data_IF_223558772897
#
_entry.id   IF_223558772897
#
_cell.length_a   1.000
_cell.length_b   1.000
_cell.length_c   1.000
_cell.angle_alpha   90.00
_cell.angle_beta   90.00
_cell.angle_gamma   90.00
#
_symmetry.space_group_name_H-M   'P 1'
#
loop_
_entity.id
_entity.type
_entity.pdbx_description
1 polymer ?
#
# COMPACT_ATOMS: atom_id res chain seq x y z
N UNK A 1 -22.51 -13.76 -10.65
CA UNK A 1 -21.45 -14.49 -11.00
C UNK A 1 -21.35 -15.95 -10.16
N UNK A 2 -21.42 -16.92 -10.27
CA UNK A 2 -21.55 -18.25 -10.03
C UNK A 2 -20.15 -18.67 -8.84
N UNK A 3 -18.88 -17.95 -9.19
CA UNK A 3 -18.00 -18.36 -8.00
C UNK A 3 -16.99 -18.28 -9.08
N UNK A 4 -15.74 -18.57 -8.63
CA UNK A 4 -14.00 -18.95 -8.80
C UNK A 4 -14.48 -20.50 -9.70
N UNK A 5 -13.64 -20.13 -10.88
CA UNK A 5 -13.25 -21.50 -11.92
C UNK A 5 -12.48 -22.71 -10.86
N UNK A 6 -13.54 -23.90 -10.26
CA UNK A 6 -12.62 -24.54 -10.04
C UNK A 6 -12.09 -24.33 -8.68
N UNK A 7 -12.45 -23.41 -7.82
CA UNK A 7 -11.76 -22.74 -6.42
C UNK A 7 -13.09 -22.64 -5.73
N UNK A 8 -13.68 -23.71 -5.15
CA UNK A 8 -14.85 -24.08 -4.15
C UNK A 8 -14.68 -23.20 -2.90
N UNK A 9 -13.04 -23.22 -2.34
CA UNK A 9 -12.92 -22.58 -1.09
C UNK A 9 -13.00 -21.12 -1.00
N UNK A 10 -12.52 -20.45 -2.25
CA UNK A 10 -12.66 -19.25 -2.83
C UNK A 10 -14.04 -18.37 -3.19
N UNK A 11 -14.64 -19.58 -3.33
CA UNK A 11 -15.96 -18.77 -3.87
C UNK A 11 -16.89 -18.92 -2.43
N UNK A 12 -16.94 -20.16 -1.54
CA UNK A 12 -17.12 -19.63 -0.18
C UNK A 12 -16.85 -18.99 0.53
N UNK A 13 -15.28 -18.53 0.37
CA UNK A 13 -15.42 -17.26 1.33
C UNK A 13 -15.36 -16.17 0.43
N UNK A 14 -15.81 -15.59 -0.30
CA UNK A 14 -16.20 -14.80 -1.09
C UNK A 14 -17.91 -14.43 -1.09
N UNK A 15 -18.57 -15.60 -0.57
CA UNK A 15 -20.11 -15.22 -0.77
C UNK A 15 -20.76 -15.61 0.52
N UNK A 16 -19.22 -15.54 1.56
CA UNK A 16 -19.85 -15.70 2.97
C UNK A 16 -20.77 -14.98 3.83
N UNK A 17 -21.96 -15.25 4.23
CA UNK A 17 -23.28 -14.34 4.64
C UNK A 17 -24.04 -13.74 3.72
N UNK A 18 -24.33 -14.39 2.13
CA UNK A 18 -25.11 -13.88 1.48
C UNK A 18 -24.97 -12.83 0.33
N UNK A 19 -23.76 -12.17 0.46
CA UNK A 19 -23.32 -11.56 -0.10
C UNK A 19 -21.76 -11.51 -0.94
N UNK A 20 -21.76 -11.13 -1.51
CA UNK A 20 -20.23 -11.11 -2.64
C UNK A 20 -19.08 -9.97 -1.89
N UNK A 21 -18.12 -10.63 -1.44
CA UNK A 21 -17.28 -9.70 -0.77
C UNK A 21 -16.37 -9.33 -2.17
N UNK A 22 -16.42 -8.12 -2.52
CA UNK A 22 -15.40 -7.54 -3.72
C UNK A 22 -13.87 -7.58 -3.15
N UNK A 23 -13.51 -7.54 -1.54
CA UNK A 23 -12.40 -7.30 -1.09
C UNK A 23 -11.79 -5.58 -1.41
N UNK A 24 -12.86 -4.47 -2.00
CA UNK A 24 -12.15 -3.31 -1.91
C UNK A 24 -13.20 -2.69 -0.65
N UNK A 25 -12.08 -1.19 -0.13
CA UNK A 25 -12.65 -0.61 1.21
C UNK A 25 -13.07 0.63 0.16
N UNK A 26 -13.95 1.29 0.50
CA UNK A 26 -14.72 2.09 0.42
C UNK A 26 -15.51 3.00 1.11
N UNK A 27 -16.02 4.38 1.32
CA UNK A 27 -16.65 5.27 1.97
C UNK A 27 -17.92 5.66 1.53
N UNK A 28 -18.92 5.83 1.45
CA UNK A 28 -20.29 6.22 1.48
C UNK A 28 -20.35 7.36 2.30
N UNK A 29 -20.47 8.58 0.69
CA UNK A 29 -20.82 9.67 1.28
C UNK A 29 -22.19 10.06 1.64
N UNK A 30 -22.36 11.16 2.16
CA UNK A 30 -23.91 11.43 2.48
C UNK A 30 -24.94 11.58 1.42
N UNK A 31 -24.67 11.91 0.11
CA UNK A 31 -25.67 11.90 -1.24
C UNK A 31 -25.43 10.85 -1.58
N UNK A 32 -24.42 9.26 -1.34
CA UNK A 32 -24.77 8.18 -1.58
C UNK A 32 -23.60 8.21 -2.73
N UNK A 33 -22.38 8.59 -3.34
CA UNK A 33 -21.42 8.53 -3.33
C UNK A 33 -20.43 7.85 -2.63
N UNK A 34 -20.11 6.76 -3.47
CA UNK A 34 -19.40 5.60 -3.13
C UNK A 34 -17.36 5.70 -3.78
N UNK A 35 -16.76 6.79 -2.51
CA UNK A 35 -15.28 6.65 -2.77
C UNK A 35 -14.53 5.49 -2.31
N UNK A 36 -13.84 4.56 -3.45
CA UNK A 36 -12.77 3.77 -3.30
C UNK A 36 -11.48 4.26 -2.28
N UNK A 37 -11.09 3.44 -1.27
CA UNK A 37 -10.24 4.11 -0.49
C UNK A 37 -9.20 2.81 -0.81
N UNK A 38 -9.16 1.53 -0.87
CA UNK A 38 -8.52 0.81 -1.10
C UNK A 38 -8.54 -0.62 -0.88
N UNK A 39 -7.27 -1.54 -0.88
CA UNK A 39 -7.76 -3.14 -1.22
C UNK A 39 -7.85 -3.27 0.40
N UNK A 40 -8.25 -3.87 0.70
CA UNK A 40 -8.57 -5.11 2.11
C UNK A 40 -7.20 -5.39 2.09
N UNK A 41 -6.86 -6.06 1.63
CA UNK A 41 -5.48 -7.23 1.52
C UNK A 41 -4.19 -6.32 1.64
N UNK A 42 -4.22 -4.58 1.25
CA UNK A 42 -2.90 -3.42 1.08
C UNK A 42 -3.23 -2.72 2.38
N UNK A 43 -4.17 -3.05 2.95
CA UNK A 43 -4.13 -2.30 4.31
C UNK A 43 -3.14 -2.64 5.34
N UNK A 44 -2.11 -1.79 5.61
CA UNK A 44 -0.96 -2.38 6.63
C UNK A 44 -1.48 -2.05 8.09
N UNK A 45 -1.11 -2.50 9.01
CA UNK A 45 -1.38 -3.13 10.71
C UNK A 45 -0.83 -2.36 11.67
N UNK A 46 -0.32 -1.39 11.84
CA UNK A 46 1.08 -0.96 12.15
C UNK A 46 0.80 -0.27 13.97
N UNK A 47 0.81 -1.07 15.07
CA UNK A 47 0.44 -0.52 16.24
C UNK A 47 -1.01 -0.65 16.44
N UNK A 48 -1.80 -1.24 15.60
CA UNK A 48 -3.34 -1.35 16.41
C UNK A 48 -4.13 -0.17 15.11
N UNK A 49 -3.52 0.76 14.77
CA UNK A 49 -3.70 1.71 13.80
C UNK A 49 -3.81 0.96 12.37
N UNK A 50 -5.05 1.43 11.39
CA UNK A 50 -4.92 0.82 9.67
C UNK A 50 -4.57 2.00 9.25
N UNK A 51 -3.60 1.64 8.11
CA UNK A 51 -3.08 2.87 7.12
C UNK A 51 -3.17 2.43 5.98
N UNK A 52 -3.88 3.26 5.22
CA UNK A 52 -3.86 2.86 3.20
C UNK A 52 -2.37 3.00 2.75
N UNK A 53 -2.99 2.02 1.94
CA UNK A 53 -0.93 2.50 1.07
C UNK A 53 -1.85 3.41 0.07
N UNK A 54 -3.10 3.45 -0.53
CA UNK A 54 -3.08 4.37 -1.93
C UNK A 54 -3.05 6.03 -1.21
N UNK A 55 -3.25 6.35 0.33
CA UNK A 55 -3.40 7.61 0.77
C UNK A 55 -2.04 7.89 0.77
N UNK A 56 -0.94 6.92 1.15
CA UNK A 56 0.58 7.24 1.91
C UNK A 56 1.16 7.00 0.45
N UNK A 57 0.75 6.71 -0.73
CA UNK A 57 1.19 6.26 -2.24
C UNK A 57 0.95 8.02 -2.95
N UNK A 58 -0.30 8.57 -2.67
CA UNK A 58 -0.56 9.54 -3.14
C UNK A 58 -0.40 10.96 -2.34
N UNK A 59 0.12 10.90 -1.21
CA UNK A 59 1.16 12.01 -0.92
C UNK A 59 2.36 11.74 -1.70
N UNK A 60 3.16 10.60 -1.27
CA UNK A 60 4.70 10.66 -2.14
C UNK A 60 4.35 11.05 -3.32
N UNK A 61 3.42 10.70 -4.35
CA UNK A 61 2.96 11.62 -5.75
C UNK A 61 3.31 12.62 -5.94
N UNK A 62 2.70 13.36 -4.33
CA UNK A 62 2.83 15.03 -4.52
C UNK A 62 4.13 15.64 -4.43
N UNK A 63 5.10 15.04 -4.17
CA UNK A 63 6.62 15.14 -4.01
C UNK A 63 7.12 15.43 -5.47
N UNK A 64 7.88 16.34 -5.75
CA UNK A 64 8.51 16.69 -7.24
C UNK A 64 9.37 16.00 -7.46
N UNK A 65 10.18 15.27 -6.79
CA UNK A 65 11.06 14.42 -7.36
C UNK A 65 10.74 12.81 -7.55
N UNK A 66 9.28 12.71 -7.24
CA UNK A 66 8.81 10.99 -7.33
C UNK A 66 8.51 11.03 -8.81
N UNK A 67 8.85 10.02 -9.36
CA UNK A 67 8.33 9.66 -10.69
C UNK A 67 7.15 8.41 -10.49
N UNK A 68 7.22 7.56 -9.62
CA UNK A 68 6.65 6.35 -8.74
C UNK A 68 6.96 6.00 -7.77
N UNK A 69 5.72 5.71 -7.27
CA UNK A 69 5.82 4.91 -5.58
C UNK A 69 4.84 4.28 -5.35
N UNK A 70 5.41 3.15 -4.52
CA UNK A 70 4.35 1.74 -3.71
C UNK A 70 4.81 1.71 -2.87
N UNK A 71 3.43 1.47 -1.84
CA UNK A 71 3.77 1.53 -0.45
C UNK A 71 3.23 0.03 0.09
N UNK A 72 3.75 -0.39 1.04
CA UNK A 72 3.80 -2.18 1.30
C UNK A 72 3.73 -2.48 2.77
N UNK A 73 3.16 -2.93 3.13
CA UNK A 73 3.52 -3.48 4.62
C UNK A 73 5.17 -4.48 4.57
N UNK A 74 6.03 -4.15 5.45
CA UNK A 74 7.19 -4.16 6.42
C UNK A 74 6.76 -5.21 7.63
N UNK A 75 7.40 -6.37 7.57
CA UNK A 75 7.05 -6.98 8.80
C UNK A 75 7.78 -6.24 10.04
N UNK A 76 7.28 -5.86 11.19
CA UNK A 76 8.22 -5.34 12.45
C UNK A 76 7.68 -5.87 13.99
N UNK A 77 8.57 -6.17 14.37
CA UNK A 77 8.40 -6.99 16.25
C UNK A 77 7.70 -6.44 17.38
N UNK A 78 7.67 -4.71 16.76
CA UNK A 78 7.34 -4.48 17.84
C UNK A 78 5.66 -3.66 17.49
N UNK A 79 5.70 -3.40 16.10
CA UNK A 79 4.22 -2.48 15.31
C UNK A 79 3.55 -3.21 14.50
N UNK A 80 4.23 -4.82 14.53
CA UNK A 80 3.32 -5.82 13.92
C UNK A 80 3.73 -5.51 12.14
N UNK A 81 3.91 -4.13 11.70
CA UNK A 81 4.03 -3.90 10.80
C UNK A 81 4.49 -2.62 10.56
N UNK A 82 4.65 -2.50 9.89
CA UNK A 82 5.38 -0.83 9.27
C UNK A 82 5.01 -0.36 7.56
N UNK A 83 4.51 0.69 7.52
CA UNK A 83 4.70 1.43 6.03
C UNK A 83 6.08 0.99 5.37
N UNK A 84 6.35 0.99 4.05
CA UNK A 84 7.62 0.53 4.03
C UNK A 84 7.33 1.12 2.42
N UNK A 85 7.70 2.01 1.40
CA UNK A 85 7.88 2.65 0.64
C UNK A 85 8.75 2.17 -0.59
N UNK A 86 8.61 1.62 -1.62
CA UNK A 86 9.55 1.76 -3.06
C UNK A 86 9.29 3.04 -3.96
N UNK A 87 10.10 3.78 -4.18
CA UNK A 87 10.01 5.17 -5.11
C UNK A 87 11.22 5.14 -6.21
N UNK A 88 10.82 5.27 -7.24
CA UNK A 88 11.48 5.59 -8.45
C UNK A 88 11.48 7.16 -8.70
N UNK A 89 12.65 7.92 -8.53
CA UNK A 89 12.76 9.11 -8.92
C UNK A 89 12.67 9.86 -10.71
N UNK A 90 12.30 10.73 -10.86
CA UNK A 90 12.57 10.99 -11.78
C UNK A 90 13.98 11.72 -12.29
N UNK A 91 14.04 11.92 -13.64
CA UNK A 91 15.44 11.48 -13.96
C UNK A 91 16.22 13.28 -13.66
N UNK A 92 17.24 13.14 -13.13
CA UNK A 92 18.06 14.56 -12.96
C UNK A 92 17.51 15.08 -11.52
N UNK A 93 16.84 14.22 -10.97
CA UNK A 93 16.25 14.40 -9.00
C UNK A 93 17.74 13.68 -8.34
N UNK A 94 18.00 13.99 -7.42
CA UNK A 94 18.95 13.30 -6.27
C UNK A 94 17.87 13.43 -4.94
N UNK A 95 17.48 12.61 -4.13
CA UNK A 95 16.83 12.81 -2.89
C UNK A 95 16.97 12.38 -2.43
N UNK A 96 17.43 12.55 -0.93
CA UNK A 96 17.49 11.06 0.01
C UNK A 96 16.52 10.54 0.61
N UNK A 97 16.68 9.70 1.37
CA UNK A 97 15.29 9.00 2.36
C UNK A 97 14.53 9.39 2.74
N UNK A 98 15.81 10.30 3.89
CA UNK A 98 15.24 11.33 5.13
C UNK A 98 14.84 12.58 4.79
N UNK A 99 14.87 12.97 3.49
CA UNK A 99 13.70 14.09 2.48
C UNK A 99 12.18 13.96 2.58
N UNK A 100 12.33 12.57 1.43
CA UNK A 100 10.70 11.94 1.85
C UNK A 100 10.11 11.11 2.95
N UNK A 101 10.96 10.68 3.93
CA UNK A 101 10.53 10.28 5.36
C UNK A 101 9.76 11.85 5.35
N UNK A 102 10.51 13.11 5.96
CA UNK A 102 10.12 14.35 6.62
C UNK A 102 9.03 14.62 5.44
N UNK A 103 9.09 14.69 4.07
CA UNK A 103 8.17 15.20 2.81
C UNK A 103 6.25 14.60 4.07
N UNK A 104 6.48 12.70 3.94
CA UNK A 104 5.71 12.47 4.05
C UNK A 104 5.12 13.04 5.61
N UNK A 105 5.77 12.84 6.59
CA UNK A 105 5.70 13.56 8.17
C UNK A 105 4.51 14.66 8.25
N UNK A 106 5.52 15.96 6.97
CA UNK A 106 4.96 16.95 7.45
C UNK A 106 3.32 17.36 6.41
N UNK A 107 3.03 15.99 5.84
CA UNK A 107 1.74 15.94 4.93
C UNK A 107 0.82 14.78 5.76
N UNK A 108 1.53 13.73 6.30
CA UNK A 108 0.68 12.86 6.94
C UNK A 108 0.85 13.04 8.45
N UNK A 109 -0.34 11.98 8.96
CA UNK A 109 -0.39 11.84 10.07
C UNK A 109 1.04 10.71 10.68
N UNK A 110 1.47 11.13 11.81
CA UNK A 110 2.79 10.77 11.92
C UNK A 110 3.05 9.23 12.01
N UNK A 111 1.80 8.57 12.10
CA UNK A 111 2.02 7.11 12.41
C UNK A 111 1.16 6.55 11.17
N UNK A 112 1.41 6.86 9.53
CA UNK A 112 0.80 7.07 8.95
C UNK A 112 2.23 6.98 7.85
N UNK A 113 3.27 7.87 8.10
CA UNK A 113 4.47 7.91 7.62
C UNK A 113 5.12 6.87 7.21
N UNK A 114 5.99 6.32 6.03
CA UNK A 114 6.38 5.25 6.05
C UNK A 114 7.63 5.48 7.52
N UNK A 115 7.92 4.18 7.19
CA UNK A 115 9.31 3.96 8.53
C UNK A 115 10.78 3.52 7.19
N UNK A 116 10.19 3.14 5.90
CA UNK A 116 11.66 2.63 5.25
C UNK A 116 11.30 3.26 3.73
N UNK A 117 12.09 3.68 3.08
CA UNK A 117 12.20 4.22 1.77
C UNK A 117 13.60 3.54 1.44
N UNK A 118 12.56 2.99 0.34
CA UNK A 118 14.29 2.47 -0.71
C UNK A 118 13.83 2.78 -1.99
N UNK A 119 15.16 2.96 -3.13
CA UNK A 119 14.68 3.55 -4.31
C UNK A 119 15.55 2.21 -5.37
N UNK A 120 14.06 2.40 -6.31
CA UNK A 120 14.29 1.11 -6.66
C UNK A 120 13.43 1.51 -8.20
N UNK A 121 13.35 0.45 -9.53
CA UNK A 121 12.59 0.28 -10.44
C UNK A 121 11.69 -0.33 -9.75
N UNK A 122 10.36 -0.26 -10.28
CA UNK A 122 9.20 -0.54 -9.40
C UNK A 122 8.78 -1.76 -11.08
N UNK A 123 8.60 -3.08 -10.22
CA UNK A 123 8.27 -4.50 -10.97
C UNK A 123 7.08 -4.12 -11.61
N UNK A 124 6.84 -4.20 -13.35
CA UNK A 124 5.62 -3.75 -13.57
C UNK A 124 5.09 -4.65 -14.61
N UNK A 125 3.72 -5.02 -14.94
CA UNK A 125 2.77 -6.09 -15.93
C UNK A 125 3.15 -5.51 -17.06
N UNK A 126 2.97 -6.23 -17.87
CA UNK A 126 2.89 -5.68 -19.58
C UNK A 126 1.76 -4.87 -19.74
N UNK A 127 0.89 -4.29 -19.17
CA UNK A 127 -0.10 -3.33 -18.87
C UNK A 127 0.23 -2.33 -18.14
N UNK A 128 1.71 -2.08 -17.10
CA UNK A 128 2.07 -0.94 -16.29
C UNK A 128 1.72 -0.74 -15.46
N UNK A 129 0.95 -2.14 -15.31
CA UNK A 129 0.49 -2.28 -13.69
C UNK A 129 1.49 -2.53 -12.29
N UNK A 130 2.33 -1.77 -11.43
CA UNK A 130 3.05 -2.03 -10.26
C UNK A 130 2.56 -4.10 -9.71
N UNK A 131 3.53 -4.37 -9.61
CA UNK A 131 3.15 -5.66 -8.70
C UNK A 131 3.29 -5.58 -7.39
N UNK A 132 2.64 -4.95 -6.67
CA UNK A 132 3.04 -4.99 -5.14
C UNK A 132 3.21 -6.32 -4.33
N UNK A 133 3.10 -7.13 -4.75
CA UNK A 133 3.02 -8.68 -4.58
C UNK A 133 4.66 -8.70 -4.59
N UNK A 134 5.71 -8.53 -5.39
CA UNK A 134 6.90 -8.24 -5.28
C UNK A 134 7.44 -7.87 -4.37
N UNK A 135 7.26 -6.47 -4.50
CA UNK A 135 7.73 -5.48 -3.44
C UNK A 135 7.22 -5.93 -1.79
N UNK A 136 6.46 -6.85 -1.44
CA UNK A 136 5.67 -7.51 -0.11
C UNK A 136 6.96 -8.37 0.13
N UNK A 137 7.40 -9.33 -0.55
CA UNK A 137 8.18 -10.62 -0.68
C UNK A 137 9.50 -9.63 -0.32
N UNK A 138 10.06 -8.74 -1.16
CA UNK A 138 11.49 -7.56 -0.89
C UNK A 138 10.88 -7.20 0.66
N UNK A 139 9.67 -6.37 0.92
CA UNK A 139 9.71 -5.88 2.19
C UNK A 139 9.92 -6.88 3.31
N UNK A 140 9.07 -8.53 3.17
CA UNK A 140 9.38 -8.96 4.35
C UNK A 140 11.20 -9.48 4.42
N UNK A 141 11.78 -9.83 3.77
CA UNK A 141 13.20 -9.93 3.55
C UNK A 141 13.91 -9.05 3.91
N UNK A 142 13.63 -7.76 4.28
CA UNK A 142 14.01 -6.99 4.94
C UNK A 142 14.29 -6.68 6.51
N UNK A 143 13.01 -7.61 7.00
CA UNK A 143 12.91 -8.10 8.45
C UNK A 143 12.21 -7.14 9.47
N UNK A 144 12.36 -6.99 10.71
CA UNK A 144 11.87 -6.08 11.25
C UNK A 144 12.91 -5.04 11.26
N UNK A 145 12.25 -4.00 11.65
CA UNK A 145 13.30 -2.94 11.84
C UNK A 145 14.17 -2.56 13.39
N UNK A 146 13.32 -2.94 14.27
CA UNK A 146 14.00 -3.31 16.03
C UNK A 146 14.87 -4.52 15.74
#
# INVERSE_FOLDING_TARGET
MSGYLKDEKATEEAFRGGWFRSGDLAVKHPDGYIEMKDRLKDIIISGGENISTVEVETVLYNHPAILEAAVVARPDNHWGQTPCAFVKLKEGFDVDAQEILKFCRDHLPHYMAPKTVIFEDLPRTSTGKIQKFILREKAKALGSLS
#
